data_IF_877397806374
#
_entry.id   IF_877397806374
#
_cell.length_a   1.000
_cell.length_b   1.000
_cell.length_c   1.000
_cell.angle_alpha   90.00
_cell.angle_beta   90.00
_cell.angle_gamma   90.00
#
_symmetry.space_group_name_H-M   'P 1'
#
loop_
_entity.id
_entity.type
_entity.pdbx_description
1 polymer ?
#
# COMPACT_ATOMS: atom_id res chain seq x y z
N UNK A 1 -35.56 22.79 -13.25
CA UNK A 1 -34.06 21.95 -13.18
C UNK A 1 -33.20 21.90 -12.96
N UNK A 2 -32.59 21.20 -11.78
CA UNK A 2 -31.38 21.41 -11.31
C UNK A 2 -29.86 21.13 -12.55
N UNK A 3 -29.07 21.69 -12.41
CA UNK A 3 -27.93 21.32 -13.37
C UNK A 3 -26.83 20.70 -11.97
N UNK A 4 -26.74 19.45 -12.30
CA UNK A 4 -25.90 18.47 -11.79
C UNK A 4 -24.49 18.48 -12.60
N UNK A 5 -23.83 18.87 -13.45
CA UNK A 5 -22.51 19.02 -13.62
C UNK A 5 -21.59 19.21 -12.83
N UNK A 6 -21.99 19.21 -11.73
CA UNK A 6 -20.61 19.53 -10.97
C UNK A 6 -20.49 18.56 -9.83
N UNK A 7 -19.65 17.59 -9.09
CA UNK A 7 -19.42 16.82 -8.77
C UNK A 7 -19.36 17.31 -7.31
N UNK A 8 -19.64 16.39 -6.12
CA UNK A 8 -18.93 17.24 -5.14
C UNK A 8 -18.48 15.77 -3.44
N UNK A 9 -17.53 15.71 -3.06
CA UNK A 9 -17.03 14.78 -2.05
C UNK A 9 -17.66 14.41 -1.40
N UNK A 10 -18.12 13.27 -1.63
CA UNK A 10 -19.49 12.53 -0.73
C UNK A 10 -18.07 11.46 -0.42
N UNK A 11 -17.70 11.09 1.21
CA UNK A 11 -16.80 10.22 2.00
C UNK A 11 -17.72 9.13 2.27
N UNK A 12 -16.68 8.38 0.85
CA UNK A 12 -16.83 7.03 0.65
C UNK A 12 -16.65 5.95 1.69
N UNK A 13 -17.17 5.23 2.66
CA UNK A 13 -17.18 4.12 3.66
C UNK A 13 -16.11 3.46 3.23
N UNK A 14 -14.71 2.85 3.17
CA UNK A 14 -14.46 1.82 2.73
C UNK A 14 -13.85 1.38 3.96
N UNK A 15 -14.84 0.34 4.34
CA UNK A 15 -14.90 -1.04 5.53
C UNK A 15 -13.08 -1.32 5.19
N UNK A 16 -12.75 -1.86 6.04
CA UNK A 16 -11.03 -2.40 6.32
C UNK A 16 -11.46 -3.92 5.17
N UNK A 17 -10.39 -3.61 4.44
CA UNK A 17 -10.37 -4.25 3.78
C UNK A 17 -10.32 -6.09 4.25
N UNK A 18 -11.73 -6.91 3.87
CA UNK A 18 -11.66 -8.21 4.71
C UNK A 18 -10.83 -9.47 3.71
N UNK A 19 -9.93 -9.60 4.44
CA UNK A 19 -8.88 -10.59 3.72
C UNK A 19 -9.61 -11.64 4.40
N UNK A 20 -10.44 -12.64 3.36
CA UNK A 20 -10.75 -13.76 3.60
C UNK A 20 -10.35 -14.88 3.06
N UNK A 21 -8.71 -14.90 2.66
CA UNK A 21 -7.77 -16.18 2.58
C UNK A 21 -6.73 -15.96 2.79
N UNK A 22 -5.68 -16.65 3.08
CA UNK A 22 -4.27 -15.91 3.86
C UNK A 22 -3.38 -15.10 2.97
N UNK A 23 -3.61 -14.84 1.54
CA UNK A 23 -2.98 -13.94 0.51
C UNK A 23 -3.64 -12.40 0.29
N UNK A 24 -3.14 -11.83 -0.44
CA UNK A 24 -3.24 -9.99 -0.37
C UNK A 24 -2.56 -9.75 -1.85
N UNK A 25 -2.86 -9.27 -2.89
CA UNK A 25 -2.65 -8.58 -3.79
C UNK A 25 -2.61 -6.90 -3.82
N UNK A 26 -1.80 -6.33 -3.65
CA UNK A 26 -1.31 -4.80 -3.47
C UNK A 26 -0.79 -4.70 -4.26
N UNK A 27 -1.25 -3.59 -5.63
CA UNK A 27 -1.08 -2.95 -6.49
C UNK A 27 -0.54 -1.75 -6.32
N UNK A 28 0.65 -1.48 -6.39
CA UNK A 28 1.68 -0.35 -6.39
C UNK A 28 1.56 1.10 -7.53
N UNK A 29 0.90 1.61 -7.57
CA UNK A 29 0.88 2.82 -8.86
C UNK A 29 1.46 3.96 -8.28
N UNK A 30 2.51 4.76 -8.84
CA UNK A 30 2.92 5.66 -8.41
C UNK A 30 1.81 6.99 -8.72
N UNK A 31 1.22 6.89 -9.59
CA UNK A 31 0.16 8.05 -9.28
C UNK A 31 -0.40 8.42 -8.87
N UNK A 32 -1.26 7.11 -8.13
CA UNK A 32 -1.91 6.96 -7.00
C UNK A 32 -1.60 7.97 -5.60
N UNK A 33 -2.17 8.98 -5.13
CA UNK A 33 -1.92 9.78 -3.95
C UNK A 33 -1.27 8.31 -3.10
N UNK A 34 -1.28 7.22 -2.46
CA UNK A 34 -1.45 6.55 -1.70
C UNK A 34 -0.16 6.34 -1.74
N UNK A 35 0.51 5.88 -2.98
CA UNK A 35 2.13 5.84 -3.31
C UNK A 35 2.68 6.43 -3.70
N UNK A 36 2.08 7.87 -4.15
CA UNK A 36 2.79 8.97 -4.54
C UNK A 36 4.45 9.40 -4.18
N UNK A 37 4.02 8.69 -2.54
CA UNK A 37 5.73 9.33 -1.40
C UNK A 37 6.81 8.76 -2.10
N UNK A 38 6.37 7.15 -2.71
CA UNK A 38 7.37 6.47 -2.96
C UNK A 38 8.80 6.81 -4.05
N UNK A 39 7.96 7.75 -4.70
CA UNK A 39 8.99 8.21 -6.14
C UNK A 39 10.33 8.61 -5.36
N UNK A 40 10.32 9.19 -4.09
CA UNK A 40 11.51 9.62 -3.47
C UNK A 40 12.22 8.52 -3.05
N UNK A 41 12.12 7.36 -3.38
CA UNK A 41 13.32 6.12 -2.68
C UNK A 41 14.25 5.64 -3.74
N UNK A 42 15.25 6.83 -4.39
CA UNK A 42 15.84 6.21 -5.09
C UNK A 42 17.18 5.97 -4.48
N UNK A 43 17.87 4.47 -5.21
CA UNK A 43 18.97 4.25 -4.57
C UNK A 43 19.85 3.96 -6.03
N UNK A 44 20.99 4.32 -6.02
CA UNK A 44 21.92 4.33 -7.62
C UNK A 44 20.98 4.53 -8.58
N UNK A 45 19.93 5.75 -8.86
CA UNK A 45 19.42 6.29 -10.11
C UNK A 45 18.31 5.70 -9.88
N UNK A 46 18.13 4.62 -9.34
CA UNK A 46 16.73 3.67 -9.72
C UNK A 46 15.60 3.90 -8.47
N UNK A 47 14.28 4.03 -8.88
CA UNK A 47 13.39 4.45 -8.06
C UNK A 47 13.31 2.78 -7.19
N UNK A 48 13.00 2.18 -5.73
CA UNK A 48 13.56 1.00 -5.24
C UNK A 48 12.42 1.07 -4.85
N UNK A 49 11.64 0.27 -4.40
CA UNK A 49 10.72 -0.15 -3.58
C UNK A 49 11.41 -0.50 -2.16
N UNK A 50 10.96 0.71 -1.36
CA UNK A 50 11.93 0.04 -0.09
C UNK A 50 12.04 -1.00 0.55
N UNK A 51 12.85 -1.25 1.70
CA UNK A 51 12.79 -3.08 2.66
C UNK A 51 12.07 -2.81 3.17
N UNK A 52 11.30 -1.32 3.96
CA UNK A 52 10.60 -1.08 5.05
C UNK A 52 9.41 -1.04 4.34
N UNK A 53 9.15 -0.96 2.92
CA UNK A 53 7.59 -1.00 2.48
C UNK A 53 7.08 -2.65 2.54
N UNK A 54 7.98 -3.74 2.07
CA UNK A 54 7.78 -5.15 2.51
C UNK A 54 6.68 -4.93 3.47
N UNK A 55 8.01 -4.77 4.70
CA UNK A 55 7.43 -4.92 6.20
C UNK A 55 6.26 -4.37 6.22
N UNK A 56 6.16 -3.29 5.84
CA UNK A 56 4.95 -2.41 6.44
C UNK A 56 3.31 -3.13 5.70
N UNK A 57 3.99 -3.45 4.40
CA UNK A 57 2.50 -4.47 3.67
C UNK A 57 2.44 -5.51 4.32
N UNK A 58 3.40 -6.60 4.95
CA UNK A 58 3.23 -7.78 5.69
C UNK A 58 1.82 -7.28 7.16
N UNK A 59 2.85 -6.17 7.40
CA UNK A 59 2.22 -5.48 8.80
C UNK A 59 0.94 -4.99 8.46
N UNK A 60 0.29 -4.68 7.26
CA UNK A 60 -1.12 -4.06 7.55
C UNK A 60 -1.66 -5.41 6.73
N UNK A 61 -1.38 -6.08 6.29
CA UNK A 61 -2.23 -7.57 6.04
C UNK A 61 -2.53 -8.32 7.41
N UNK A 62 -1.39 -8.04 8.25
CA UNK A 62 -1.70 -8.64 9.43
C UNK A 62 -2.74 -8.20 10.38
N UNK A 63 -3.07 -6.99 10.22
CA UNK A 63 -4.10 -5.69 10.57
C UNK A 63 -5.72 -6.58 10.41
N UNK A 64 -5.32 -6.26 9.13
CA UNK A 64 -6.44 -6.84 8.28
C UNK A 64 -7.07 -7.71 8.52
N UNK A 65 -6.48 -9.20 8.64
CA UNK A 65 -6.58 -10.69 9.11
C UNK A 65 -7.28 -10.37 10.68
N UNK A 66 -6.78 -9.83 11.77
CA UNK A 66 -7.21 -9.24 12.99
C UNK A 66 -8.31 -8.40 12.41
N UNK A 67 -8.53 -7.80 12.10
CA UNK A 67 -9.76 -6.64 11.72
C UNK A 67 -9.81 -5.69 12.71
N UNK A 68 -8.39 -5.18 13.20
CA UNK A 68 -7.91 -3.79 13.50
C UNK A 68 -6.99 -3.17 12.76
N UNK A 69 -6.65 -2.00 13.63
CA UNK A 69 -5.82 -0.84 13.41
C UNK A 69 -4.47 -1.12 13.04
N UNK A 70 -3.74 -1.37 11.72
CA UNK A 70 -2.67 -1.21 11.83
C UNK A 70 -1.53 -0.89 13.37
N UNK A 71 -2.08 0.40 13.74
CA UNK A 71 -1.28 1.45 14.94
C UNK A 71 -1.63 0.35 16.12
N UNK A 72 -2.67 -0.60 16.31
CA UNK A 72 -2.91 -0.91 17.54
C UNK A 72 -2.51 -2.61 17.22
N UNK A 73 -1.64 -3.04 16.52
CA UNK A 73 -1.36 -4.53 16.00
C UNK A 73 0.19 -4.03 16.19
N UNK A 74 0.86 -4.98 17.54
CA UNK A 74 2.37 -5.20 17.88
C UNK A 74 2.61 -6.12 16.87
N UNK A 75 3.74 -6.22 16.04
CA UNK A 75 4.37 -7.30 15.50
C UNK A 75 5.98 -6.77 15.29
N UNK A 76 6.17 -8.32 15.55
CA UNK A 76 7.86 -8.87 15.71
C UNK A 76 8.36 -8.92 14.33
N UNK A 77 8.84 -9.06 13.82
CA UNK A 77 10.03 -9.61 12.63
C UNK A 77 10.60 -10.09 12.70
N UNK A 78 10.93 -11.40 12.77
CA UNK A 78 12.52 -12.05 12.91
C UNK A 78 12.67 -13.12 11.76
N UNK A 79 14.31 -13.06 11.40
CA UNK A 79 14.33 -14.30 10.32
C UNK A 79 14.34 -13.01 8.77
N UNK A 80 14.25 -12.06 8.78
CA UNK A 80 13.74 -11.45 7.19
C UNK A 80 14.70 -11.64 6.86
N UNK A 81 14.74 -12.28 5.24
CA UNK A 81 15.52 -12.10 4.15
C UNK A 81 14.70 -11.21 3.19
N UNK A 82 15.50 -10.03 2.59
CA UNK A 82 15.44 -9.46 0.85
C UNK A 82 15.83 -9.92 -0.05
N UNK A 83 15.16 -11.09 -0.87
CA UNK A 83 15.21 -11.42 -2.02
C UNK A 83 16.43 -10.76 -2.85
N UNK A 84 15.10 -9.95 -3.35
CA UNK A 84 15.55 -8.87 -4.51
C UNK A 84 14.65 -7.28 -4.23
N UNK A 85 15.10 -6.41 -4.99
CA UNK A 85 14.16 -5.27 -4.89
C UNK A 85 13.67 -5.23 -6.09
N UNK A 86 12.79 -4.56 -5.55
CA UNK A 86 11.17 -4.15 -6.89
C UNK A 86 11.92 -3.24 -7.28
N UNK A 87 11.75 -2.94 -8.40
CA UNK A 87 11.78 -1.58 -9.38
C UNK A 87 10.26 -0.97 -9.53
N UNK A 88 10.68 0.62 -9.33
CA UNK A 88 8.99 1.33 -9.54
C UNK A 88 9.53 2.04 -10.46
N UNK A 89 8.35 1.88 -11.66
CA UNK A 89 7.76 3.07 -12.42
C UNK A 89 6.72 3.72 -12.50
N UNK A 90 6.44 5.10 -13.04
CA UNK A 90 5.23 5.52 -13.06
C UNK A 90 4.88 4.81 -14.54
N UNK A 91 5.07 4.29 -15.44
CA UNK A 91 4.24 3.50 -16.70
C UNK A 91 3.73 2.77 -15.98
N UNK A 92 4.34 1.52 -15.30
CA UNK A 92 3.75 0.44 -14.89
C UNK A 92 3.71 0.19 -13.42
N UNK A 93 2.43 0.09 -13.11
CA UNK A 93 2.49 -0.59 -11.58
C UNK A 93 2.66 -1.85 -11.71
N UNK A 94 3.06 -1.73 -10.21
CA UNK A 94 3.68 -2.96 -9.56
C UNK A 94 3.03 -4.02 -8.89
#
# INVERSE_FOLDING_TARGET
RWDHSEDWYVYHYYSQRKVENGEIIVTINLLEEEFSYMIGHVVNRKNLLPATGYLFLIWQMISWLKKQNVLDVSIVFEDVNFLRSTLLSKENPV
#
